data_IF_461387538463
#
_entry.id   IF_461387538463
#
_cell.length_a   1.000
_cell.length_b   1.000
_cell.length_c   1.000
_cell.angle_alpha   90.00
_cell.angle_beta   90.00
_cell.angle_gamma   90.00
#
_symmetry.space_group_name_H-M   'P 1'
#
loop_
_entity.id
_entity.type
_entity.pdbx_description
1 polymer ?
#
# COMPACT_ATOMS: atom_id res chain seq x y z
N UNK A 1 -15.06 2.84 -21.06
CA UNK A 1 -14.71 1.03 -21.47
C UNK A 1 -13.58 1.46 -20.43
N UNK A 2 -13.55 -0.01 -19.47
CA UNK A 2 -12.90 -0.11 -18.56
C UNK A 2 -11.65 -1.34 -19.18
N UNK A 3 -10.22 -0.53 -18.87
CA UNK A 3 -8.63 -1.19 -19.69
C UNK A 3 -8.84 -2.48 -18.62
N UNK A 4 -9.20 -3.93 -19.84
CA UNK A 4 -7.78 -4.78 -18.66
C UNK A 4 -6.65 -5.17 -18.78
N UNK A 5 -6.53 -4.91 -17.44
CA UNK A 5 -4.51 -5.16 -17.76
C UNK A 5 -4.31 -6.34 -18.24
N UNK A 6 -3.05 -6.39 -18.80
CA UNK A 6 -2.58 -7.41 -19.44
C UNK A 6 -2.41 -8.69 -18.72
N UNK A 7 -2.51 -9.53 -18.92
CA UNK A 7 -1.92 -11.10 -18.00
C UNK A 7 -0.68 -10.81 -17.71
N UNK A 8 0.09 -9.78 -18.28
CA UNK A 8 1.74 -10.05 -18.26
C UNK A 8 1.80 -8.87 -17.32
N UNK A 9 1.09 -7.74 -17.29
CA UNK A 9 0.95 -6.41 -16.18
C UNK A 9 0.43 -7.10 -14.76
N UNK A 10 -0.35 -8.09 -14.78
CA UNK A 10 -0.68 -8.38 -13.49
C UNK A 10 -0.02 -9.42 -12.60
N UNK A 11 0.50 -10.26 -13.87
CA UNK A 11 1.76 -10.86 -13.16
C UNK A 11 3.03 -10.44 -12.37
N UNK A 12 3.03 -9.27 -13.29
CA UNK A 12 4.23 -8.34 -12.68
C UNK A 12 3.77 -7.00 -11.45
N UNK A 13 2.67 -7.01 -11.19
CA UNK A 13 2.14 -6.09 -10.33
C UNK A 13 2.02 -7.13 -9.24
N UNK A 14 1.85 -8.74 -8.99
CA UNK A 14 2.09 -9.70 -8.01
C UNK A 14 3.12 -9.78 -7.67
N UNK A 15 4.23 -10.01 -8.39
CA UNK A 15 5.57 -10.12 -8.04
C UNK A 15 5.93 -9.17 -7.32
N UNK A 16 5.81 -7.59 -7.53
CA UNK A 16 6.37 -6.75 -7.06
C UNK A 16 5.53 -6.36 -5.64
N UNK A 17 4.53 -6.85 -5.59
CA UNK A 17 3.57 -7.18 -4.31
C UNK A 17 4.60 -7.78 -3.35
N UNK A 18 4.64 -9.24 -3.80
CA UNK A 18 5.68 -10.18 -3.07
C UNK A 18 6.96 -9.63 -2.75
N UNK A 19 7.58 -9.34 -3.63
CA UNK A 19 9.28 -7.99 -3.29
C UNK A 19 8.95 -6.93 -2.10
N UNK A 20 7.86 -6.22 -1.86
CA UNK A 20 7.39 -5.11 -1.14
C UNK A 20 7.42 -5.86 0.48
N UNK A 21 6.25 -6.81 0.64
CA UNK A 21 6.03 -7.86 1.37
C UNK A 21 7.16 -8.48 2.09
N UNK A 22 8.17 -8.98 0.86
CA UNK A 22 9.53 -9.91 1.49
C UNK A 22 10.30 -8.51 2.38
N UNK A 23 10.65 -7.24 1.38
CA UNK A 23 11.31 -5.69 2.14
C UNK A 23 10.56 -5.32 3.57
N UNK A 24 9.43 -5.52 3.99
CA UNK A 24 8.99 -5.40 4.95
C UNK A 24 8.30 -4.29 5.03
N UNK A 25 7.51 -3.79 3.50
CA UNK A 25 6.50 -2.78 3.36
C UNK A 25 5.13 -3.35 2.97
N UNK A 26 4.40 -3.95 4.39
CA UNK A 26 3.20 -4.31 4.35
C UNK A 26 2.74 -3.77 5.86
N UNK A 27 0.78 -3.83 5.64
CA UNK A 27 0.49 -3.34 7.05
C UNK A 27 -0.15 -4.96 7.08
N UNK A 28 -0.17 -5.08 8.89
CA UNK A 28 -0.57 -6.43 9.35
C UNK A 28 -2.26 -6.62 9.40
N UNK A 29 -3.04 -7.51 8.96
CA UNK A 29 -4.22 -7.92 8.95
C UNK A 29 -5.30 -7.11 10.05
N UNK A 30 -4.00 -7.82 11.63
CA UNK A 30 -5.34 -7.23 12.76
C UNK A 30 -5.17 -5.44 12.82
N UNK A 31 -4.40 -4.73 12.25
CA UNK A 31 -4.29 -3.29 11.92
C UNK A 31 -5.48 -2.86 11.19
N UNK A 32 -5.16 -3.31 9.79
CA UNK A 32 -5.74 -3.47 8.83
C UNK A 32 -7.40 -3.37 8.90
N UNK A 33 -7.95 -4.85 9.21
CA UNK A 33 -8.97 -4.75 9.80
C UNK A 33 -10.20 -3.75 10.42
N UNK A 34 -9.15 -3.92 11.48
CA UNK A 34 -10.20 -2.51 12.38
C UNK A 34 -10.53 -1.04 11.59
N UNK A 35 -9.81 -0.41 11.07
CA UNK A 35 -9.25 0.57 10.70
C UNK A 35 -10.46 0.74 9.23
N UNK A 36 -10.20 -0.46 8.70
CA UNK A 36 -11.50 -0.81 7.13
C UNK A 36 -12.85 -0.74 8.15
N UNK A 37 -13.55 -1.12 9.18
CA UNK A 37 -14.54 -1.61 9.85
C UNK A 37 -14.92 -0.04 10.70
N UNK A 38 -13.90 0.66 10.47
CA UNK A 38 -14.05 1.80 11.41
C UNK A 38 -14.58 2.93 10.25
N UNK A 39 -14.02 2.82 9.14
CA UNK A 39 -14.88 3.87 8.17
C UNK A 39 -15.52 4.14 8.12
N UNK A 40 -16.83 5.66 8.40
CA UNK A 40 -17.89 5.98 8.08
C UNK A 40 -18.76 5.68 9.15
N UNK A 41 -18.16 5.45 10.02
CA UNK A 41 -18.36 5.27 11.91
C UNK A 41 -18.10 6.61 12.74
N UNK A 42 -19.39 6.65 13.71
CA UNK A 42 -18.88 7.64 15.01
C UNK A 42 -17.33 7.64 14.93
N UNK A 43 -16.99 6.42 15.55
CA UNK A 43 -15.59 6.02 15.69
C UNK A 43 -14.32 5.27 14.83
N UNK A 44 -13.93 6.62 14.14
CA UNK A 44 -13.28 6.09 13.12
C UNK A 44 -11.63 6.24 13.46
N UNK A 45 -10.95 5.41 13.19
CA UNK A 45 -9.98 4.94 13.94
C UNK A 45 -9.05 5.66 12.66
N UNK A 46 -7.64 6.12 13.13
CA UNK A 46 -6.78 6.40 12.29
C UNK A 46 -5.97 5.23 11.23
N UNK A 47 -5.61 5.69 9.97
CA UNK A 47 -5.39 5.16 8.84
C UNK A 47 -4.18 4.01 9.94
N UNK A 48 -3.75 2.97 9.52
CA UNK A 48 -2.50 1.87 10.30
C UNK A 48 -1.29 2.03 9.41
N UNK A 49 -0.22 1.94 10.01
CA UNK A 49 0.94 2.37 9.77
C UNK A 49 1.85 0.74 9.10
N UNK A 50 2.83 1.48 8.08
CA UNK A 50 3.48 -0.11 7.64
C UNK A 50 4.39 -0.37 8.75
N UNK A 51 4.52 -1.64 8.57
CA UNK A 51 5.55 -2.36 9.45
C UNK A 51 7.13 -1.82 9.29
N UNK A 52 7.37 -1.00 8.05
CA UNK A 52 9.36 -0.74 7.59
C UNK A 52 8.96 0.49 8.31
N UNK A 53 7.96 1.31 9.24
CA UNK A 53 7.85 2.75 9.97
C UNK A 53 7.63 3.94 8.96
N UNK A 54 7.83 4.08 7.74
CA UNK A 54 7.83 4.73 6.42
C UNK A 54 6.65 5.75 6.15
N UNK A 55 6.46 6.90 6.30
CA UNK A 55 4.74 7.09 5.59
C UNK A 55 4.81 7.05 4.42
N UNK A 56 4.06 6.44 3.89
CA UNK A 56 3.72 5.98 2.50
C UNK A 56 2.35 7.46 1.99
N UNK A 57 1.68 7.41 2.73
CA UNK A 57 0.93 8.94 2.38
C UNK A 57 1.43 10.21 2.07
N UNK A 58 2.74 10.51 2.12
CA UNK A 58 3.68 11.27 1.19
C UNK A 58 3.59 11.23 -0.30
N UNK A 59 3.75 12.80 -0.90
CA UNK A 59 4.16 12.74 -2.15
C UNK A 59 5.47 11.79 -2.06
N UNK A 60 5.60 11.01 -3.07
CA UNK A 60 6.92 10.20 -3.05
C UNK A 60 7.64 11.57 -3.40
N UNK A 61 9.30 11.56 -2.46
CA UNK A 61 10.22 12.81 -2.86
C UNK A 61 10.92 12.49 -4.57
N UNK A 62 10.51 13.14 -5.34
CA UNK A 62 10.61 13.21 -6.44
C UNK A 62 11.91 12.75 -6.70
N UNK A 63 12.47 11.68 -6.98
CA UNK A 63 14.34 11.55 -6.60
C UNK A 63 14.49 12.30 -7.96
N UNK A 64 14.88 13.76 -7.64
CA UNK A 64 15.85 14.48 -8.91
C UNK A 64 17.08 13.43 -8.47
N UNK A 65 17.09 13.17 -9.86
CA UNK A 65 18.25 12.21 -10.40
C UNK A 65 19.04 13.22 -11.51
N UNK A 66 19.72 14.17 -10.39
CA UNK A 66 20.84 15.07 -11.07
C UNK A 66 22.01 14.25 -11.66
N UNK A 67 22.00 14.27 -13.23
CA UNK A 67 22.73 14.68 -14.10
C UNK A 67 23.71 15.85 -14.23
#
# INVERSE_FOLDING_TARGET
MKKRLDDSQQRLSIRHGFAEVKAGHYIPHEAMKPWLLSLGTSHELPPPKCVCGEAHDGPKPRRYRGV
#
